data_IF_668598659171
#
_entry.id   IF_668598659171
#
_cell.length_a   1.000
_cell.length_b   1.000
_cell.length_c   1.000
_cell.angle_alpha   90.00
_cell.angle_beta   90.00
_cell.angle_gamma   90.00
#
_symmetry.space_group_name_H-M   'P 1'
#
loop_
_entity.id
_entity.type
_entity.pdbx_description
1 polymer ?
#
# COMPACT_ATOMS: atom_id res chain seq x y z
N UNK A 1 -5.37 43.61 -34.14
CA UNK A 1 -3.83 43.43 -33.40
C UNK A 1 -4.91 43.42 -32.01
N UNK A 2 -5.05 42.03 -31.60
CA UNK A 2 -5.10 41.66 -30.18
C UNK A 2 -4.13 41.17 -29.88
N UNK A 3 -3.53 41.48 -28.82
CA UNK A 3 -2.76 40.94 -27.77
C UNK A 3 -2.50 39.94 -26.87
N UNK A 4 -2.59 38.50 -27.21
CA UNK A 4 -2.54 37.70 -26.52
C UNK A 4 -1.50 37.52 -25.48
N UNK A 5 -2.33 38.16 -24.26
CA UNK A 5 -1.23 37.89 -23.07
C UNK A 5 -1.63 36.17 -23.12
N UNK A 6 -0.44 35.45 -23.32
CA UNK A 6 -0.30 34.01 -23.02
C UNK A 6 -0.22 34.26 -21.18
N UNK A 7 -1.24 33.61 -20.67
CA UNK A 7 -1.15 33.24 -19.27
C UNK A 7 0.17 32.12 -19.11
N UNK A 8 1.36 32.41 -18.62
CA UNK A 8 2.26 31.17 -18.33
C UNK A 8 1.76 30.62 -16.82
N UNK A 9 0.70 29.35 -17.15
CA UNK A 9 0.74 28.14 -16.63
C UNK A 9 1.88 28.51 -15.38
N UNK A 10 1.77 28.71 -14.32
CA UNK A 10 2.48 28.27 -12.85
C UNK A 10 2.63 27.54 -12.29
N UNK A 11 3.06 26.33 -13.25
CA UNK A 11 2.49 24.55 -12.93
C UNK A 11 4.35 24.63 -12.36
N UNK A 12 5.56 25.69 -11.78
CA UNK A 12 6.77 25.37 -11.27
C UNK A 12 6.79 25.04 -9.45
N UNK A 13 6.37 24.09 -9.52
CA UNK A 13 6.93 23.93 -7.72
C UNK A 13 5.66 24.49 -6.93
N UNK A 14 4.79 24.30 -6.72
CA UNK A 14 4.07 24.47 -5.43
C UNK A 14 5.20 23.40 -4.53
N UNK A 15 6.05 23.88 -3.87
CA UNK A 15 6.68 23.48 -2.34
C UNK A 15 5.58 23.64 -1.25
N UNK A 16 5.27 22.85 -1.00
CA UNK A 16 4.32 22.32 0.39
C UNK A 16 4.85 22.99 1.41
N UNK A 17 4.78 23.65 2.88
CA UNK A 17 5.47 24.39 3.37
C UNK A 17 6.03 22.82 4.30
N UNK A 18 7.21 22.71 4.99
CA UNK A 18 7.09 21.63 5.98
C UNK A 18 5.98 21.88 7.02
N UNK A 19 5.54 21.01 7.73
CA UNK A 19 4.68 20.68 8.74
C UNK A 19 5.36 21.59 10.17
N UNK A 20 5.08 22.61 11.03
CA UNK A 20 5.40 23.74 12.13
C UNK A 20 5.14 22.66 13.14
N UNK A 21 4.61 21.95 13.36
CA UNK A 21 4.06 21.23 15.21
C UNK A 21 3.99 19.71 13.98
N UNK A 22 3.77 18.86 15.70
CA UNK A 22 3.30 17.83 15.14
C UNK A 22 1.86 17.14 14.92
N UNK A 23 1.01 18.35 15.65
CA UNK A 23 -0.55 18.23 15.39
C UNK A 23 -0.78 18.78 13.95
N UNK A 24 0.01 19.52 12.98
CA UNK A 24 0.05 19.67 11.58
C UNK A 24 0.41 18.57 11.08
N UNK A 25 1.35 17.23 11.40
CA UNK A 25 2.00 16.22 10.85
C UNK A 25 0.56 15.52 10.65
N UNK A 26 0.30 15.36 12.01
CA UNK A 26 -1.17 14.15 12.00
C UNK A 26 -2.23 14.81 11.51
N UNK A 27 -2.73 16.26 10.93
CA UNK A 27 -3.35 16.59 10.42
C UNK A 27 -3.52 16.21 9.14
N UNK A 28 -2.62 16.42 8.43
CA UNK A 28 -2.07 16.23 6.94
C UNK A 28 -1.78 14.55 6.57
N UNK A 29 -1.32 13.73 8.17
CA UNK A 29 -1.60 12.30 7.49
C UNK A 29 -3.03 11.54 8.10
N UNK A 30 -4.10 12.44 8.57
CA UNK A 30 -4.90 12.13 8.42
C UNK A 30 -5.65 12.90 7.17
N UNK A 31 -5.40 13.58 6.54
CA UNK A 31 -5.71 14.08 5.24
C UNK A 31 -5.27 13.54 3.96
N UNK A 32 -4.22 12.44 4.10
CA UNK A 32 -3.69 11.64 2.97
C UNK A 32 -4.49 10.17 3.72
N UNK A 33 -4.60 9.79 4.89
CA UNK A 33 -5.71 8.64 4.91
C UNK A 33 -6.85 8.77 4.59
N UNK A 34 -7.38 9.91 4.14
CA UNK A 34 -8.48 10.23 3.65
C UNK A 34 -8.67 9.84 2.12
N UNK A 35 -7.46 10.51 1.37
CA UNK A 35 -7.17 10.25 -0.21
C UNK A 35 -6.92 9.31 -0.37
N UNK A 36 -5.90 8.31 0.72
CA UNK A 36 -6.07 6.83 0.19
C UNK A 36 -7.39 6.14 0.45
N UNK A 37 -8.20 6.38 1.60
CA UNK A 37 -9.60 5.53 1.31
C UNK A 37 -10.43 5.67 0.36
N UNK A 38 -10.13 6.66 -0.64
CA UNK A 38 -11.10 7.40 -1.58
C UNK A 38 -10.03 6.46 -2.94
N UNK A 39 -9.01 6.38 -2.71
CA UNK A 39 -8.40 5.92 -3.92
C UNK A 39 -8.32 4.14 -4.18
N UNK A 40 -8.78 4.02 -2.80
CA UNK A 40 -8.51 1.99 -2.62
C UNK A 40 -9.98 2.04 -2.72
N UNK A 41 -11.22 2.63 -3.41
CA UNK A 41 -12.60 2.12 -4.29
C UNK A 41 -11.81 0.95 -5.73
N UNK A 42 -10.68 1.73 -6.46
CA UNK A 42 -9.93 0.84 -7.60
C UNK A 42 -9.81 -0.94 -6.98
N UNK A 43 -9.08 -0.97 -6.04
CA UNK A 43 -8.77 -1.77 -5.14
C UNK A 43 -9.74 -2.94 -4.65
N UNK A 44 -11.05 -2.33 -4.19
CA UNK A 44 -11.95 -2.87 -3.49
C UNK A 44 -12.64 -3.88 -4.79
N UNK A 45 -13.03 -2.95 -5.74
CA UNK A 45 -13.47 -3.45 -6.99
C UNK A 45 -12.72 -4.94 -7.39
N UNK A 46 -11.23 -4.81 -7.16
CA UNK A 46 -10.43 -5.58 -7.92
C UNK A 46 -10.29 -6.62 -6.80
N UNK A 47 -10.87 -7.10 -5.93
CA UNK A 47 -10.82 -7.84 -4.26
C UNK A 47 -10.88 -9.17 -5.03
N UNK A 48 -11.85 -9.70 -5.84
CA UNK A 48 -12.10 -10.85 -6.06
C UNK A 48 -10.92 -11.28 -7.66
N UNK A 49 -10.58 -10.49 -7.88
CA UNK A 49 -9.18 -10.66 -9.12
C UNK A 49 -8.33 -11.07 -8.17
N UNK A 50 -7.98 -10.10 -7.46
CA UNK A 50 -6.74 -10.48 -6.55
C UNK A 50 -6.80 -12.11 -5.71
N UNK A 51 -7.96 -12.16 -5.52
CA UNK A 51 -7.85 -13.29 -4.80
C UNK A 51 -8.05 -14.59 -5.79
N UNK A 52 -8.52 -14.65 -6.50
CA UNK A 52 -8.30 -15.56 -7.60
C UNK A 52 -6.71 -15.94 -7.81
N UNK A 53 -6.30 -14.43 -8.54
CA UNK A 53 -4.67 -14.24 -8.65
C UNK A 53 -3.82 -15.33 -7.32
N UNK A 54 -3.74 -14.99 -6.19
CA UNK A 54 -3.03 -14.99 -5.50
C UNK A 54 -3.27 -16.63 -4.65
N UNK A 55 -4.67 -17.49 -5.04
CA UNK A 55 -5.09 -18.78 -4.60
C UNK A 55 -4.37 -19.59 -5.68
N UNK A 56 -4.16 -18.94 -7.27
CA UNK A 56 -3.51 -19.37 -8.29
C UNK A 56 -1.64 -19.68 -7.43
N UNK A 57 -1.56 -19.12 -6.69
CA UNK A 57 0.41 -18.91 -6.99
C UNK A 57 0.69 -17.45 -6.98
N UNK A 58 0.07 -16.95 -8.12
CA UNK A 58 0.05 -16.02 -8.47
C UNK A 58 1.22 -14.76 -7.39
N UNK A 59 2.01 -13.87 -8.02
CA UNK A 59 3.00 -13.37 -7.06
C UNK A 59 2.96 -11.83 -7.63
N UNK A 60 2.83 -10.84 -7.12
CA UNK A 60 3.35 -9.47 -7.75
C UNK A 60 4.82 -8.86 -7.78
N UNK A 61 5.66 -10.10 -7.48
CA UNK A 61 6.91 -9.55 -6.94
C UNK A 61 7.85 -9.62 -8.41
N UNK A 62 8.10 -8.07 -8.96
CA UNK A 62 9.08 -8.28 -10.29
C UNK A 62 9.96 -9.09 -10.08
N UNK A 63 11.09 -9.26 -11.70
CA UNK A 63 12.18 -10.23 -11.35
C UNK A 63 13.44 -10.09 -10.66
N UNK A 64 13.24 -8.92 -10.36
CA UNK A 64 14.37 -8.30 -10.13
C UNK A 64 14.27 -8.36 -8.47
N UNK A 65 12.90 -8.51 -7.75
CA UNK A 65 12.60 -8.58 -6.33
C UNK A 65 12.95 -9.80 -6.00
N UNK A 66 12.45 -10.86 -7.10
CA UNK A 66 12.29 -12.19 -6.68
C UNK A 66 13.62 -12.87 -6.72
N UNK A 67 14.49 -12.27 -7.48
CA UNK A 67 15.96 -11.84 -7.50
C UNK A 67 17.23 -11.94 -6.31
N UNK A 68 16.35 -10.79 -5.96
CA UNK A 68 17.31 -9.94 -4.27
C UNK A 68 16.59 -10.43 -2.73
N UNK A 69 15.54 -10.75 -3.06
CA UNK A 69 14.62 -11.30 -2.56
C UNK A 69 14.73 -13.13 -2.30
N UNK A 70 15.45 -13.71 -3.29
CA UNK A 70 15.43 -15.07 -2.97
C UNK A 70 15.23 -15.92 -1.82
N UNK A 71 15.12 -17.08 -1.81
CA UNK A 71 14.49 -18.29 -0.44
C UNK A 71 14.27 -17.56 -0.07
N UNK A 72 13.22 -16.73 0.54
CA UNK A 72 12.39 -16.68 1.40
C UNK A 72 11.95 -17.09 2.22
N UNK A 73 11.30 -18.55 1.93
CA UNK A 73 11.74 -19.56 2.70
C UNK A 73 12.23 -19.88 3.43
N UNK A 74 13.84 -20.00 3.57
CA UNK A 74 14.57 -20.72 3.97
C UNK A 74 15.43 -19.60 4.87
N UNK A 75 14.77 -18.24 5.00
CA UNK A 75 15.17 -17.79 5.71
C UNK A 75 14.36 -16.33 6.66
N UNK A 76 13.33 -16.22 6.07
CA UNK A 76 11.88 -15.64 6.32
C UNK A 76 11.06 -15.74 7.42
N UNK A 77 10.93 -15.91 8.28
CA UNK A 77 9.56 -16.74 9.00
C UNK A 77 8.66 -15.30 8.57
N UNK A 78 9.06 -14.32 9.37
CA UNK A 78 7.95 -12.97 9.35
C UNK A 78 8.19 -12.18 8.62
N UNK A 79 7.24 -11.85 7.41
CA UNK A 79 7.88 -10.15 6.50
C UNK A 79 6.99 -9.52 6.79
N UNK A 80 7.52 -8.25 7.05
CA UNK A 80 6.51 -6.90 7.79
C UNK A 80 6.72 -5.94 6.28
N UNK A 81 5.39 -5.39 5.96
CA UNK A 81 5.00 -4.81 4.79
C UNK A 81 4.71 -3.32 5.37
N UNK A 82 5.31 -2.23 5.05
CA UNK A 82 5.02 -1.58 5.40
C UNK A 82 4.13 -0.57 4.47
N UNK A 83 3.20 0.40 4.53
CA UNK A 83 2.46 0.88 3.09
C UNK A 83 1.68 0.28 2.62
N UNK A 84 1.36 -0.96 3.25
CA UNK A 84 1.01 -2.25 2.13
C UNK A 84 0.06 -2.01 1.24
N UNK A 85 -1.20 -0.79 0.93
CA UNK A 85 -2.02 -0.54 0.53
C UNK A 85 -3.32 -1.86 0.86
N UNK A 86 -3.96 -2.53 -0.37
CA UNK A 86 -4.42 -3.26 -0.12
C UNK A 86 -4.10 -5.13 -0.15
N UNK A 87 -2.93 -4.91 0.02
CA UNK A 87 -2.24 -6.53 0.26
C UNK A 87 -1.71 -7.49 0.05
N UNK A 88 -1.72 -7.14 -2.04
CA UNK A 88 -1.49 -7.70 -3.35
C UNK A 88 0.02 -8.23 -2.68
N UNK A 89 1.13 -7.44 -2.70
CA UNK A 89 2.18 -7.53 -2.66
C UNK A 89 2.81 -8.30 -1.37
N UNK A 90 2.37 -7.92 -0.02
CA UNK A 90 2.17 -8.72 0.90
C UNK A 90 2.04 -10.07 1.13
N UNK A 91 0.80 -10.55 0.17
CA UNK A 91 0.43 -11.99 -0.04
C UNK A 91 1.40 -12.97 -0.78
N UNK A 92 1.75 -11.89 -1.63
CA UNK A 92 2.72 -12.15 -3.15
C UNK A 92 4.13 -12.85 -2.04
N UNK A 93 4.17 -12.16 -1.22
CA UNK A 93 6.11 -12.66 -0.17
C UNK A 93 5.16 -14.17 0.17
N UNK A 94 4.22 -13.76 0.77
CA UNK A 94 3.80 -15.19 1.15
C UNK A 94 3.90 -16.10 0.24
N UNK A 95 2.92 -16.27 -0.93
CA UNK A 95 3.39 -17.14 -2.20
C UNK A 95 4.64 -17.40 -2.45
N UNK A 96 5.93 -16.39 -2.58
CA UNK A 96 7.27 -16.80 -2.41
C UNK A 96 7.84 -17.47 -1.59
N UNK A 97 7.25 -17.67 -0.19
CA UNK A 97 7.54 -19.48 0.68
C UNK A 97 7.72 -18.30 2.03
N UNK A 98 7.05 -17.08 2.39
CA UNK A 98 7.14 -16.44 3.80
C UNK A 98 6.66 -17.21 4.34
N UNK A 99 6.94 -17.97 5.92
CA UNK A 99 5.56 -18.31 6.71
C UNK A 99 4.56 -17.68 7.35
N UNK A 100 4.62 -16.23 7.89
CA UNK A 100 3.49 -15.40 8.12
C UNK A 100 4.26 -14.23 7.10
N UNK A 101 2.96 -13.00 7.34
CA UNK A 101 2.98 -11.65 6.64
C UNK A 101 2.51 -10.65 7.59
N UNK A 102 2.88 -9.60 7.64
CA UNK A 102 2.10 -8.29 8.56
C UNK A 102 2.15 -7.18 7.64
N UNK A 103 1.32 -6.93 7.07
CA UNK A 103 0.96 -5.63 6.64
C UNK A 103 0.58 -4.08 7.67
N UNK A 104 1.02 -3.18 6.87
CA UNK A 104 0.84 -2.31 7.78
C UNK A 104 -0.04 -1.02 6.94
N UNK A 105 -0.45 0.04 7.51
CA UNK A 105 -1.53 1.09 6.23
C UNK A 105 -1.83 1.63 6.64
N UNK A 106 -1.43 3.00 6.57
CA UNK A 106 -2.62 4.09 7.04
C UNK A 106 -4.19 4.17 6.51
N UNK A 107 -4.68 3.63 5.70
CA UNK A 107 -5.92 3.40 5.20
C UNK A 107 -6.44 2.46 5.52
N UNK A 108 -7.89 2.46 6.18
CA UNK A 108 -8.71 2.02 6.29
C UNK A 108 -9.31 0.71 5.45
N UNK A 109 -9.77 1.33 4.31
CA UNK A 109 -10.15 0.63 3.20
C UNK A 109 -9.07 -0.72 2.57
N UNK A 110 -8.43 0.08 2.29
CA UNK A 110 -6.88 -0.80 2.14
C UNK A 110 -6.69 -1.80 3.44
N UNK A 111 -6.73 -1.65 4.23
CA UNK A 111 -7.09 -2.54 5.58
C UNK A 111 -7.94 -3.60 5.36
N UNK A 112 -8.92 -3.07 5.25
CA UNK A 112 -10.43 -3.97 5.01
C UNK A 112 -10.33 -5.00 3.96
N UNK A 113 -9.79 -4.61 2.50
CA UNK A 113 -9.55 -5.45 1.39
C UNK A 113 -8.33 -6.05 2.06
N UNK A 114 -7.28 -6.08 2.43
CA UNK A 114 -6.35 -7.04 2.84
C UNK A 114 -6.65 -7.85 3.83
N UNK A 115 -7.83 -7.29 4.46
CA UNK A 115 -7.92 -8.82 5.36
C UNK A 115 -9.17 -9.67 4.77
N UNK A 116 -9.70 -9.24 4.01
CA UNK A 116 -11.12 -10.20 3.33
C UNK A 116 -10.48 -10.64 2.35
N UNK A 117 -9.24 -10.41 1.77
CA UNK A 117 -8.46 -11.10 0.77
C UNK A 117 -7.56 -12.06 1.70
N UNK A 118 -6.83 -12.12 2.62
CA UNK A 118 -6.06 -12.71 3.42
C UNK A 118 -7.01 -13.74 3.76
N UNK A 119 -8.65 -13.44 4.56
CA UNK A 119 -9.01 -14.43 4.97
C UNK A 119 -9.82 -15.40 4.01
N UNK A 120 -10.02 -15.19 2.96
CA UNK A 120 -10.62 -15.76 1.60
C UNK A 120 -9.60 -16.80 1.09
N UNK A 121 -8.32 -16.51 1.47
CA UNK A 121 -7.31 -17.50 1.15
C UNK A 121 -6.84 -18.53 2.07
N UNK A 122 -7.20 -18.29 3.22
CA UNK A 122 -6.73 -18.92 4.57
C UNK A 122 -5.30 -18.51 4.69
N UNK A 123 -4.85 -17.26 4.34
CA UNK A 123 -3.82 -16.77 4.67
C UNK A 123 -2.94 -16.42 6.03
N UNK A 124 -1.71 -16.78 6.50
CA UNK A 124 -1.05 -16.77 7.56
C UNK A 124 -0.30 -15.27 7.64
N UNK A 125 -1.95 -14.19 7.85
CA UNK A 125 -1.30 -12.46 7.64
C UNK A 125 -2.02 -12.01 8.82
N UNK A 126 -1.34 -11.05 9.20
CA UNK A 126 -2.22 -9.83 10.19
C UNK A 126 -1.68 -8.66 9.56
N UNK A 127 -3.07 -7.86 10.20
CA UNK A 127 -2.70 -5.99 9.68
C UNK A 127 -3.47 -5.12 10.14
N UNK A 128 -2.68 -4.52 10.17
CA UNK A 128 -2.39 -2.97 10.95
C UNK A 128 -3.32 -1.65 10.31
N UNK A 129 -4.24 -1.26 10.62
CA UNK A 129 -4.14 0.32 10.60
C UNK A 129 -3.43 1.10 11.21
N UNK A 130 -2.70 1.62 10.90
CA UNK A 130 -1.59 2.37 11.36
C UNK A 130 -0.56 3.53 10.91
N UNK A 131 -0.76 4.70 11.38
CA UNK A 131 0.24 5.63 10.98
C UNK A 131 1.78 5.28 11.41
N UNK A 132 2.55 4.98 10.68
CA UNK A 132 3.89 4.23 10.90
C UNK A 132 4.88 5.98 11.31
N UNK A 133 4.31 6.97 11.38
CA UNK A 133 5.16 7.64 12.03
C UNK A 133 4.59 8.51 13.08
N UNK A 134 3.33 8.01 13.38
CA UNK A 134 2.56 8.28 15.18
C UNK A 134 3.01 7.57 16.07
N UNK A 135 4.34 8.06 16.86
CA UNK A 135 4.47 7.48 18.17
C UNK A 135 4.59 8.86 19.04
#
# INVERSE_FOLDING_TARGET
>A
MQDDEHKIDDHLGRMEPLAIDKAEVRRRHESNRAGWNEGAAHYTEKVAQTIAFLRGGGSSLHPLEKANLSNLGAWCETAVHLQCASGEDTLSLWNEGVKQVIGVDISDVHIANARQTSTALNAPARWFRCDILDT
#
